data_IF_406202679013
#
_entry.id   IF_406202679013
#
_cell.length_a   1.000
_cell.length_b   1.000
_cell.length_c   1.000
_cell.angle_alpha   90.00
_cell.angle_beta   90.00
_cell.angle_gamma   90.00
#
_symmetry.space_group_name_H-M   'P 1'
#
loop_
_entity.id
_entity.type
_entity.pdbx_description
1 polymer ?
#
# COMPACT_ATOMS: atom_id res chain seq x y z
N UNK A 1 24.21 0.77 -16.28
CA UNK A 1 22.70 1.43 -17.12
C UNK A 1 22.41 2.29 -16.53
N UNK A 2 21.47 3.31 -16.93
CA UNK A 2 20.84 4.42 -16.44
C UNK A 2 19.77 3.70 -16.18
N UNK A 3 19.35 3.94 -14.68
CA UNK A 3 17.72 3.41 -14.27
C UNK A 3 17.44 4.74 -14.55
N UNK A 4 16.32 4.25 -15.95
CA UNK A 4 15.27 5.27 -16.67
C UNK A 4 13.88 5.34 -15.74
N UNK A 5 14.24 5.37 -14.51
CA UNK A 5 13.17 6.14 -13.84
C UNK A 5 12.57 7.28 -13.57
N UNK A 6 11.78 7.65 -14.20
CA UNK A 6 11.30 8.99 -14.97
C UNK A 6 10.78 9.66 -13.32
N UNK A 7 11.10 10.71 -12.62
CA UNK A 7 11.10 11.38 -12.01
C UNK A 7 9.90 12.21 -12.26
N UNK A 8 8.42 11.94 -11.82
CA UNK A 8 7.46 12.27 -12.19
C UNK A 8 7.28 13.88 -11.24
N UNK A 9 6.46 15.49 -11.41
CA UNK A 9 6.10 16.27 -10.48
C UNK A 9 4.77 15.85 -10.30
N UNK A 10 4.73 16.24 -9.10
CA UNK A 10 2.97 16.54 -8.50
C UNK A 10 2.93 18.37 -8.94
N UNK A 11 1.78 18.29 -9.94
CA UNK A 11 0.95 19.59 -10.13
C UNK A 11 0.00 19.59 -9.23
N UNK A 12 -0.08 20.78 -8.95
CA UNK A 12 -1.30 21.38 -8.37
C UNK A 12 -2.14 22.03 -9.22
N UNK A 13 -4.21 22.10 -9.32
CA UNK A 13 -4.88 22.62 -9.84
C UNK A 13 -5.25 23.63 -8.65
N UNK A 14 -5.52 25.05 -8.88
CA UNK A 14 -6.61 26.47 -8.05
C UNK A 14 -7.59 26.33 -8.50
N UNK A 15 -9.20 26.01 -8.50
CA UNK A 15 -9.89 27.11 -8.98
C UNK A 15 -10.14 28.20 -8.49
N UNK A 16 -10.03 29.35 -9.71
CA UNK A 16 -10.55 30.84 -9.07
C UNK A 16 -11.60 31.38 -10.01
N UNK A 17 -12.01 32.11 -9.71
CA UNK A 17 -12.87 32.98 -10.61
C UNK A 17 -12.82 34.25 -10.61
N UNK A 18 -11.86 34.80 -11.90
CA UNK A 18 -10.97 35.65 -12.32
C UNK A 18 -12.22 36.20 -13.65
N UNK A 19 -12.83 37.68 -13.15
CA UNK A 19 -13.89 38.40 -13.85
C UNK A 19 -14.80 37.45 -14.70
N UNK A 20 -15.74 36.72 -13.65
CA UNK A 20 -16.95 35.98 -13.82
C UNK A 20 -16.56 34.64 -14.77
N UNK A 21 -14.95 34.36 -14.59
CA UNK A 21 -14.52 33.36 -15.44
C UNK A 21 -13.96 31.99 -14.73
N UNK A 22 -13.91 30.98 -14.40
CA UNK A 22 -13.88 30.12 -14.24
C UNK A 22 -12.37 29.61 -14.26
N UNK A 23 -11.34 29.43 -13.53
CA UNK A 23 -9.64 29.37 -14.12
C UNK A 23 -9.51 28.46 -13.08
N UNK A 24 -8.50 27.52 -13.99
CA UNK A 24 -7.53 26.43 -13.12
C UNK A 24 -6.23 26.26 -13.43
N UNK A 25 -5.77 27.31 -12.68
CA UNK A 25 -4.13 27.62 -12.86
C UNK A 25 -3.43 26.53 -12.44
N UNK A 26 -2.22 26.11 -12.74
CA UNK A 26 -1.76 24.98 -13.03
C UNK A 26 -0.27 25.14 -12.14
N UNK A 27 0.02 25.19 -11.00
CA UNK A 27 1.25 25.22 -10.15
C UNK A 27 2.20 23.96 -9.59
N UNK A 28 3.35 24.14 -10.25
CA UNK A 28 4.13 23.27 -9.80
C UNK A 28 4.23 22.98 -8.49
N UNK A 29 3.97 21.82 -8.38
CA UNK A 29 4.67 21.48 -6.33
C UNK A 29 5.40 20.76 -5.87
N UNK A 30 6.19 19.51 -6.04
CA UNK A 30 7.22 18.92 -5.76
C UNK A 30 7.31 17.81 -6.66
N UNK A 31 8.52 18.56 -7.18
CA UNK A 31 9.42 17.85 -8.67
C UNK A 31 10.30 16.54 -7.78
N UNK A 32 10.16 15.35 -8.71
CA UNK A 32 10.92 13.79 -8.48
C UNK A 32 10.06 12.96 -7.62
N UNK A 33 8.88 13.22 -6.86
CA UNK A 33 7.73 12.55 -6.26
C UNK A 33 6.88 12.26 -6.85
N UNK A 34 6.18 12.31 -8.55
CA UNK A 34 5.26 12.00 -8.89
C UNK A 34 5.58 10.53 -8.67
N UNK A 35 4.01 10.12 -9.18
CA UNK A 35 3.12 8.66 -8.85
C UNK A 35 3.93 8.37 -10.76
N UNK A 36 4.90 6.84 -10.03
CA UNK A 36 5.16 6.34 -11.51
C UNK A 36 3.94 5.06 -12.03
N UNK A 37 2.69 4.86 -11.03
CA UNK A 37 1.88 3.73 -11.62
C UNK A 37 0.64 4.73 -12.03
N UNK A 38 0.19 4.39 -12.50
CA UNK A 38 -1.09 5.04 -13.13
C UNK A 38 -2.48 4.64 -12.35
N UNK A 39 -2.60 3.21 -11.67
CA UNK A 39 -3.70 2.39 -11.09
C UNK A 39 -3.43 2.64 -9.95
N UNK A 40 -1.99 3.12 -9.09
CA UNK A 40 -1.41 2.97 -7.94
C UNK A 40 -2.38 4.07 -6.72
N UNK A 41 -3.38 4.74 -7.23
CA UNK A 41 -3.90 5.81 -6.30
C UNK A 41 -4.88 5.48 -5.85
N UNK A 42 -4.85 5.18 -4.53
CA UNK A 42 -6.49 5.07 -3.51
C UNK A 42 -6.53 5.82 -2.65
N UNK A 43 -7.57 6.04 -2.04
CA UNK A 43 -7.98 7.04 -0.79
C UNK A 43 -7.73 6.48 0.23
N UNK A 44 -7.06 6.03 1.18
CA UNK A 44 -7.05 5.47 2.51
C UNK A 44 -7.27 6.23 3.90
N UNK A 45 -8.48 6.02 4.02
CA UNK A 45 -8.79 6.94 5.38
C UNK A 45 -8.73 8.50 5.31
N UNK A 46 -8.73 8.83 4.13
CA UNK A 46 -8.67 10.05 3.94
C UNK A 46 -7.20 10.74 3.40
N UNK A 47 -6.62 10.10 3.47
CA UNK A 47 -5.04 9.88 2.81
C UNK A 47 -5.07 9.62 1.96
N UNK A 48 -4.55 10.16 0.70
CA UNK A 48 -4.50 10.21 -0.65
C UNK A 48 -3.30 9.13 -0.82
N UNK A 49 -3.31 8.10 -1.26
CA UNK A 49 -1.68 7.16 -1.31
C UNK A 49 -1.61 7.27 -2.77
N UNK A 50 -0.65 7.05 -3.32
CA UNK A 50 0.06 6.81 -4.15
C UNK A 50 1.54 5.96 -4.77
N UNK A 51 2.24 5.27 -5.36
CA UNK A 51 3.27 4.51 -5.78
C UNK A 51 4.39 6.03 -6.26
N UNK A 52 5.21 6.18 -6.02
CA UNK A 52 6.18 7.04 -6.35
C UNK A 52 7.71 6.07 -6.81
N UNK A 53 8.40 6.50 -7.46
CA UNK A 53 9.96 5.86 -7.77
C UNK A 53 10.52 5.38 -6.02
N UNK A 54 10.07 6.16 -4.99
CA UNK A 54 11.03 6.44 -4.06
C UNK A 54 10.14 5.56 -2.88
N UNK A 55 8.66 5.08 -3.02
CA UNK A 55 7.95 4.22 -1.96
C UNK A 55 6.59 5.02 -1.65
N UNK A 56 5.78 4.88 -1.26
CA UNK A 56 4.52 5.10 -1.15
C UNK A 56 4.14 6.40 -0.25
N UNK A 57 3.60 7.63 -1.16
CA UNK A 57 3.55 8.67 -0.68
C UNK A 57 2.48 9.58 -0.61
N UNK A 58 1.61 10.56 0.88
CA UNK A 58 0.44 10.98 0.40
C UNK A 58 0.74 12.49 0.64
N UNK A 59 0.39 13.47 -0.10
CA UNK A 59 0.16 14.99 -0.17
C UNK A 59 -0.70 15.01 0.99
N UNK A 60 -0.04 15.94 2.01
CA UNK A 60 -1.04 16.74 2.96
C UNK A 60 -0.83 18.40 2.90
N UNK A 61 -2.19 19.14 3.21
CA UNK A 61 -2.25 20.06 3.29
C UNK A 61 -1.69 20.52 4.93
N UNK A 62 -0.94 21.35 5.55
CA UNK A 62 -0.64 21.77 6.53
C UNK A 62 -1.21 23.63 6.67
N UNK A 63 -1.35 23.85 7.47
CA UNK A 63 -1.20 25.53 8.10
C UNK A 63 -0.39 25.70 9.19
N UNK A 64 0.73 26.11 8.66
CA UNK A 64 1.40 27.38 9.41
C UNK A 64 1.51 28.76 9.06
N UNK A 65 1.00 29.28 10.24
CA UNK A 65 1.38 30.84 10.34
C UNK A 65 0.03 31.61 9.52
N UNK A 66 -1.18 30.50 8.95
CA UNK A 66 -2.28 30.82 8.15
C UNK A 66 -2.07 30.91 6.92
N UNK A 67 -0.31 30.59 6.72
CA UNK A 67 -0.14 30.21 5.38
C UNK A 67 -0.26 28.40 4.76
N UNK A 68 -0.78 28.07 4.20
CA UNK A 68 -0.88 26.95 3.25
C UNK A 68 0.37 26.36 2.68
N UNK A 69 0.76 25.46 3.67
CA UNK A 69 2.05 24.48 2.95
C UNK A 69 1.83 23.25 3.04
N UNK A 70 2.21 22.63 1.72
CA UNK A 70 2.19 21.15 1.16
C UNK A 70 3.20 20.56 1.74
N UNK A 71 3.00 19.61 2.23
CA UNK A 71 4.15 18.81 2.28
C UNK A 71 3.41 16.46 1.79
N UNK A 72 4.35 16.11 1.94
CA UNK A 72 4.36 15.00 1.02
C UNK A 72 5.41 14.17 2.44
N UNK A 73 4.39 13.12 2.10
CA UNK A 73 4.41 12.58 3.88
C UNK A 73 4.81 10.71 3.13
N UNK A 74 5.86 10.42 3.43
CA UNK A 74 6.57 8.93 3.06
C UNK A 74 5.66 7.82 4.20
N UNK A 75 4.67 7.34 3.36
CA UNK A 75 3.73 6.06 4.32
C UNK A 75 4.38 4.95 3.98
N UNK A 76 5.44 4.80 3.48
CA UNK A 76 6.13 3.11 3.32
C UNK A 76 7.41 3.30 3.50
N UNK A 77 7.52 4.05 4.61
CA UNK A 77 9.34 4.07 4.69
C UNK A 77 9.68 2.79 5.46
N UNK A 78 9.19 1.91 5.92
CA UNK A 78 9.37 0.85 6.93
C UNK A 78 9.45 -0.37 5.55
N UNK A 79 8.91 -0.32 4.80
CA UNK A 79 9.16 -1.65 3.74
C UNK A 79 9.85 -0.91 2.24
N UNK A 80 10.06 0.21 2.11
CA UNK A 80 10.77 1.20 1.40
C UNK A 80 12.02 0.39 0.47
N UNK A 81 12.94 -0.42 1.53
CA UNK A 81 14.15 -1.38 1.42
C UNK A 81 14.09 -2.24 0.43
N UNK A 82 12.46 -2.83 0.89
CA UNK A 82 12.00 -4.31 -0.31
C UNK A 82 11.42 -3.50 -1.38
N UNK A 83 10.37 -2.60 -1.42
CA UNK A 83 9.30 -1.97 -2.18
C UNK A 83 9.99 -0.86 -3.33
N UNK A 84 11.27 -0.29 -2.82
CA UNK A 84 11.90 0.38 -3.95
C UNK A 84 13.08 -0.37 -5.16
N UNK A 85 12.82 -1.64 -4.83
CA UNK A 85 14.13 -2.67 -5.52
C UNK A 85 13.03 -3.73 -6.55
N UNK A 86 11.96 -3.52 -6.32
CA UNK A 86 10.56 -4.15 -6.98
C UNK A 86 11.28 -3.79 -8.82
N UNK A 87 10.98 -4.21 -9.59
CA UNK A 87 10.95 -4.33 -11.04
C UNK A 87 10.48 -3.47 -11.83
N UNK A 88 8.84 -3.68 -11.72
CA UNK A 88 8.09 -3.43 -12.40
C UNK A 88 7.16 -2.66 -11.39
N UNK A 89 7.65 -1.46 -10.93
CA UNK A 89 6.99 -0.11 -10.12
C UNK A 89 5.82 0.68 -10.95
N UNK A 90 6.47 0.47 -12.34
CA UNK A 90 5.08 1.40 -13.70
C UNK A 90 3.85 0.28 -13.56
N UNK A 91 4.11 -1.30 -13.56
CA UNK A 91 2.70 -1.20 -13.39
C UNK A 91 1.82 -2.09 -12.04
N UNK A 92 2.33 -1.51 -10.93
CA UNK A 92 1.44 -1.79 -9.80
C UNK A 92 -0.03 -1.15 -9.58
N UNK A 93 -0.96 -2.26 -9.50
CA UNK A 93 -1.69 -1.76 -9.09
C UNK A 93 -2.44 -1.33 -7.81
N UNK A 94 -3.09 -0.68 -7.12
CA UNK A 94 -3.79 -0.45 -5.92
C UNK A 94 -5.23 -0.24 -5.66
N UNK A 95 -5.98 -1.18 -4.96
CA UNK A 95 -7.62 -0.75 -3.90
C UNK A 95 -7.01 -0.29 -2.79
N UNK A 96 -8.51 0.24 -2.45
CA UNK A 96 -8.81 0.53 -0.69
C UNK A 96 -9.48 -0.67 -0.72
N UNK A 97 -9.38 -1.55 0.73
CA UNK A 97 -10.94 -2.10 0.91
C UNK A 97 -10.32 -2.20 2.70
N UNK A 98 -11.42 -2.27 3.22
CA UNK A 98 -11.71 -2.47 4.25
C UNK A 98 -10.51 -1.63 5.62
N UNK A 99 -10.00 -0.64 5.30
CA UNK A 99 -9.47 0.33 5.80
C UNK A 99 -7.75 -0.49 5.20
N UNK A 100 -7.74 -1.33 4.45
CA UNK A 100 -6.45 -1.56 4.14
C UNK A 100 -5.93 -0.96 2.72
N UNK A 101 -4.89 -0.74 2.49
CA UNK A 101 -4.59 0.02 1.15
C UNK A 101 -3.35 -1.68 0.70
N UNK A 102 -4.23 -1.48 -0.56
CA UNK A 102 -3.63 -2.88 -1.01
C UNK A 102 -2.92 -2.48 -2.38
N UNK A 103 -1.20 -3.07 -2.39
CA UNK A 103 -0.85 -2.49 -3.66
C UNK A 103 0.53 -3.37 -4.05
N UNK A 104 -0.48 -4.25 -5.42
CA UNK A 104 0.70 -5.54 -6.17
C UNK A 104 1.44 -5.01 -7.02
N UNK A 105 2.09 -5.62 -7.08
CA UNK A 105 3.23 -5.39 -7.99
C UNK A 105 3.90 -6.78 -8.37
N UNK A 106 3.95 -7.39 -9.35
CA UNK A 106 4.84 -8.32 -9.85
C UNK A 106 4.44 -9.69 -8.78
N UNK A 107 3.37 -9.59 -8.87
CA UNK A 107 2.68 -11.09 -8.46
C UNK A 107 2.98 -11.02 -6.66
N UNK A 108 2.90 -9.88 -6.04
CA UNK A 108 3.51 -9.77 -4.53
C UNK A 108 2.59 -8.29 -4.37
N UNK A 109 2.00 -8.58 -3.20
CA UNK A 109 0.98 -7.17 -2.18
C UNK A 109 1.56 -6.58 -1.23
N UNK A 110 2.13 -5.66 -1.36
CA UNK A 110 2.39 -4.62 -0.09
C UNK A 110 1.06 -3.90 0.42
N UNK A 111 0.88 -4.15 1.55
CA UNK A 111 -0.68 -4.08 2.21
C UNK A 111 -0.32 -3.12 3.35
N UNK A 112 -0.79 -2.12 3.70
CA UNK A 112 -1.11 -0.97 4.78
C UNK A 112 -2.17 -1.19 5.30
N UNK A 113 -1.88 -1.17 6.35
CA UNK A 113 -3.05 -1.01 7.64
C UNK A 113 -3.54 0.42 7.92
N UNK A 114 -4.58 0.93 7.82
CA UNK A 114 -4.94 1.96 8.13
C UNK A 114 -6.09 1.82 9.07
N UNK A 115 -6.07 0.66 9.96
CA UNK A 115 -7.33 0.72 10.87
C UNK A 115 -6.02 0.55 12.29
N UNK A 116 -5.12 0.66 12.09
CA UNK A 116 -3.80 0.37 13.16
C UNK A 116 -3.47 2.03 13.20
N UNK A 117 -3.20 2.55 14.20
CA UNK A 117 -2.76 4.19 14.42
C UNK A 117 -1.26 4.33 13.83
N UNK A 118 -1.21 5.58 12.89
CA UNK A 118 0.45 6.06 12.39
C UNK A 118 1.10 5.89 13.31
N UNK A 119 1.82 5.50 13.35
CA UNK A 119 3.66 5.51 13.77
C UNK A 119 4.88 6.22 12.89
N UNK A 120 5.08 6.99 13.60
CA UNK A 120 6.20 8.39 12.84
C UNK A 120 5.36 8.36 11.38
N UNK A 121 4.18 8.46 11.48
CA UNK A 121 3.74 9.64 9.88
C UNK A 121 3.37 8.51 9.30
N UNK A 122 3.99 7.20 9.52
CA UNK A 122 3.62 5.93 8.40
C UNK A 122 2.68 4.62 8.65
N UNK A 123 2.28 3.90 7.33
CA UNK A 123 1.10 2.57 8.27
C UNK A 123 2.18 1.82 8.51
N UNK A 124 1.85 0.38 9.52
CA UNK A 124 2.11 -0.87 9.17
C UNK A 124 1.63 -1.15 8.50
N UNK A 125 2.27 -2.51 7.66
CA UNK A 125 2.98 -3.20 6.31
C UNK A 125 2.87 -4.30 6.33
N UNK A 126 1.95 -5.10 6.05
CA UNK A 126 2.40 -6.85 5.69
C UNK A 126 2.78 -7.13 4.08
N UNK A 127 3.26 -8.38 3.98
CA UNK A 127 3.67 -8.47 2.88
C UNK A 127 3.11 -9.76 1.98
N UNK A 128 2.23 -9.88 1.21
CA UNK A 128 1.46 -11.05 0.72
C UNK A 128 2.34 -11.42 -0.76
N UNK A 129 2.27 -12.72 -0.37
CA UNK A 129 3.06 -13.76 -2.03
C UNK A 129 2.10 -14.18 -2.58
N UNK A 130 2.11 -14.42 -3.72
CA UNK A 130 1.29 -15.33 -4.87
C UNK A 130 0.03 -14.68 -5.14
N UNK A 131 -0.20 -13.19 -5.57
CA UNK A 131 -1.20 -12.47 -5.71
C UNK A 131 -1.43 -11.96 -7.51
N UNK A 132 -1.67 -12.50 -8.77
CA UNK A 132 -1.41 -12.11 -9.85
C UNK A 132 -2.31 -11.34 -10.37
N UNK A 133 -2.53 -10.63 -9.29
CA UNK A 133 -3.48 -8.93 -9.64
C UNK A 133 -2.83 -8.41 -10.35
N UNK A 134 -3.30 -8.06 -12.07
CA UNK A 134 -3.25 -6.96 -12.64
C UNK A 134 -4.31 -5.85 -12.63
N UNK A 135 -5.04 -6.04 -12.26
CA UNK A 135 -6.19 -5.13 -12.05
C UNK A 135 -6.86 -5.01 -10.71
N UNK A 136 -7.42 -4.37 -9.53
CA UNK A 136 -7.80 -4.46 -8.52
C UNK A 136 -8.82 -3.99 -8.50
N UNK A 137 -10.38 -4.07 -7.77
CA UNK A 137 -11.32 -3.40 -7.83
C UNK A 137 -12.31 -3.79 -6.49
N UNK A 138 -12.63 -2.62 -5.68
CA UNK A 138 -13.18 -3.00 -4.50
C UNK A 138 -14.49 -2.46 -4.83
N UNK A 139 -15.38 -3.68 -4.43
CA UNK A 139 -16.78 -3.55 -4.18
C UNK A 139 -17.95 -4.28 -3.54
N UNK A 140 -18.84 -3.63 -2.96
CA UNK A 140 -19.22 -4.42 -1.60
C UNK A 140 -18.65 -4.95 -0.42
N UNK A 141 -17.70 -4.26 -0.40
CA UNK A 141 -16.66 -4.81 0.74
C UNK A 141 -15.83 -5.64 0.53
N UNK A 142 -16.18 -6.76 -0.53
CA UNK A 142 -15.45 -7.52 -1.26
C UNK A 142 -14.17 -6.82 -2.58
N UNK A 143 -12.68 -7.41 -1.86
CA UNK A 143 -11.61 -6.82 -3.11
C UNK A 143 -11.73 -8.10 -4.03
N UNK A 144 -11.64 -7.60 -5.58
CA UNK A 144 -11.59 -8.42 -6.91
C UNK A 144 -10.29 -8.29 -7.45
N UNK A 145 -9.96 -8.87 -8.03
CA UNK A 145 -8.58 -8.86 -8.86
C UNK A 145 -8.86 -9.57 -9.62
N UNK A 146 -8.35 -9.16 -11.28
CA UNK A 146 -8.54 -9.76 -12.26
C UNK A 146 -7.30 -10.15 -12.77
N UNK A 147 -6.61 -11.53 -13.44
CA UNK A 147 -5.12 -11.89 -13.52
C UNK A 147 -5.09 -11.59 -15.04
N UNK A 148 -3.66 -12.08 -15.60
CA UNK A 148 -2.87 -12.39 -16.94
C UNK A 148 -4.00 -13.23 -17.31
N UNK A 149 -4.38 -14.24 -16.81
CA UNK A 149 -4.93 -15.19 -17.93
C UNK A 149 -6.52 -15.10 -18.62
N UNK A 150 -7.05 -13.75 -17.65
CA UNK A 150 -8.50 -13.22 -18.01
C UNK A 150 -9.41 -13.99 -16.47
N UNK A 151 -8.70 -14.57 -15.48
CA UNK A 151 -9.74 -14.75 -14.48
C UNK A 151 -9.93 -13.21 -13.91
N UNK A 152 -11.15 -13.70 -13.03
CA UNK A 152 -11.92 -12.57 -12.08
C UNK A 152 -12.06 -13.55 -10.50
N UNK A 153 -10.78 -13.28 -9.82
CA UNK A 153 -10.71 -14.04 -8.34
C UNK A 153 -11.48 -12.73 -7.51
N UNK A 154 -11.64 -13.30 -6.19
CA UNK A 154 -12.55 -12.50 -5.16
C UNK A 154 -11.26 -12.92 -4.23
N UNK A 155 -10.75 -11.96 -3.11
CA UNK A 155 -10.10 -12.45 -1.90
C UNK A 155 -11.29 -13.38 -1.01
N UNK A 156 -11.02 -14.26 -0.47
CA UNK A 156 -11.80 -14.73 0.51
C UNK A 156 -11.42 -14.31 1.91
N UNK A 157 -12.51 -14.01 2.61
CA UNK A 157 -12.62 -13.31 3.63
C UNK A 157 -13.47 -14.44 4.54
N UNK A 158 -14.55 -14.85 3.92
CA UNK A 158 -15.58 -16.12 4.59
C UNK A 158 -14.26 -17.00 5.45
N UNK A 159 -14.14 -17.11 6.56
CA UNK A 159 -13.23 -18.35 7.33
C UNK A 159 -14.79 -19.59 7.82
N UNK A 160 -15.48 -19.00 7.91
CA UNK A 160 -16.79 -20.04 8.16
C UNK A 160 -17.95 -19.80 7.41
N UNK A 161 -19.08 -21.04 7.84
CA UNK A 161 -19.67 -21.43 7.56
C UNK A 161 -21.05 -21.11 7.76
N UNK A 162 -22.05 -21.11 7.45
CA UNK A 162 -23.76 -20.93 8.02
C UNK A 162 -23.77 -21.70 9.63
N UNK A 163 -22.91 -22.60 9.75
CA UNK A 163 -23.14 -23.42 11.50
C UNK A 163 -22.03 -22.81 12.06
N UNK A 164 -20.99 -21.55 11.78
CA UNK A 164 -20.14 -21.29 12.17
C UNK A 164 -18.93 -22.24 12.30
N UNK A 165 -18.62 -23.14 11.42
CA UNK A 165 -17.79 -23.93 11.31
C UNK A 165 -16.74 -23.30 10.63
N UNK A 166 -15.16 -23.93 9.98
CA UNK A 166 -14.17 -23.40 10.17
C UNK A 166 -14.11 -23.87 8.46
N UNK A 167 -14.44 -23.41 7.38
CA UNK A 167 -14.25 -23.80 5.96
C UNK A 167 -13.19 -24.18 5.37
N UNK A 168 -13.35 -25.41 4.78
CA UNK A 168 -12.30 -26.06 4.50
C UNK A 168 -10.79 -25.39 3.49
N UNK A 169 -11.24 -24.68 2.77
CA UNK A 169 -10.30 -23.42 2.04
C UNK A 169 -10.20 -22.22 2.99
N UNK A 170 -10.77 -22.18 3.80
CA UNK A 170 -10.23 -20.51 5.12
C UNK A 170 -8.78 -20.24 4.46
N UNK A 171 -7.75 -21.53 4.78
CA UNK A 171 -6.68 -21.34 4.90
C UNK A 171 -5.91 -21.46 3.47
N UNK A 172 -6.48 -21.56 2.59
CA UNK A 172 -6.16 -21.98 1.21
C UNK A 172 -6.11 -20.98 -0.29
N UNK A 173 -5.12 -20.94 -1.25
CA UNK A 173 -4.98 -19.82 -1.98
C UNK A 173 -5.28 -20.87 -3.36
N UNK A 174 -6.35 -21.18 -4.18
CA UNK A 174 -6.62 -21.65 -5.22
C UNK A 174 -6.40 -23.10 -4.79
N UNK A 175 -7.00 -23.86 -3.85
CA UNK A 175 -6.44 -25.31 -3.23
C UNK A 175 -5.22 -25.05 -2.48
N UNK A 176 -3.96 -24.35 -2.68
CA UNK A 176 -2.71 -24.51 -2.08
C UNK A 176 -2.74 -23.85 -0.52
N UNK A 177 -2.03 -24.44 0.08
CA UNK A 177 -2.10 -24.31 1.73
C UNK A 177 -1.30 -22.67 1.50
N UNK A 178 -1.52 -21.62 2.29
CA UNK A 178 -1.02 -20.68 2.67
C UNK A 178 0.07 -20.69 3.25
N UNK A 179 1.44 -20.63 2.80
CA UNK A 179 2.51 -20.23 3.89
C UNK A 179 2.66 -19.02 4.64
N UNK A 180 2.72 -19.00 6.02
CA UNK A 180 2.43 -17.99 6.63
C UNK A 180 3.63 -17.60 7.60
N UNK A 181 4.15 -16.98 7.80
CA UNK A 181 5.69 -16.53 8.27
C UNK A 181 5.70 -15.23 9.30
N UNK A 182 5.77 -15.53 9.97
CA UNK A 182 6.32 -14.29 11.36
C UNK A 182 7.26 -14.22 11.80
N UNK A 183 8.16 -12.88 11.72
CA UNK A 183 9.47 -12.60 12.27
C UNK A 183 9.47 -11.80 13.27
N UNK A 184 9.95 -11.92 14.55
CA UNK A 184 10.10 -10.48 15.00
C UNK A 184 11.51 -9.69 14.83
N UNK A 185 12.08 -8.61 15.41
CA UNK A 185 13.22 -8.17 15.49
C UNK A 185 13.94 -9.03 16.75
N UNK A 186 15.38 -9.21 16.52
CA UNK A 186 16.20 -9.94 17.91
C UNK A 186 15.91 -8.79 19.19
N UNK A 187 15.42 -9.78 20.22
CA UNK A 187 15.28 -8.75 21.21
C UNK A 187 16.13 -9.82 22.50
N UNK A 188 17.04 -8.99 23.10
CA UNK A 188 17.34 -9.55 24.70
C UNK A 188 16.85 -9.66 25.39
N UNK A 189 15.97 -9.35 25.53
CA UNK A 189 14.69 -9.75 26.87
C UNK A 189 15.32 -8.85 27.75
N UNK A 190 16.19 -7.77 27.98
CA UNK A 190 16.55 -6.98 28.61
C UNK A 190 17.98 -7.56 29.11
N UNK A 191 18.18 -8.63 28.50
CA UNK A 191 19.76 -9.09 29.70
C UNK A 191 20.66 -9.93 28.14
N UNK A 192 21.18 -8.79 27.32
CA UNK A 192 21.84 -8.94 26.37
C UNK A 192 23.19 -9.92 26.34
N UNK A 193 23.64 -10.09 27.53
CA UNK A 193 25.00 -10.85 27.81
C UNK A 193 24.79 -12.32 28.62
N UNK A 194 23.74 -12.66 28.64
CA UNK A 194 22.60 -14.32 28.98
C UNK A 194 22.79 -14.94 28.07
N UNK A 195 22.77 -16.10 27.46
CA UNK A 195 22.40 -17.05 26.60
C UNK A 195 21.21 -17.96 27.01
N UNK A 196 20.09 -17.34 25.76
CA UNK A 196 18.75 -17.71 26.04
C UNK A 196 18.68 -18.90 25.53
N UNK A 197 18.36 -20.14 25.80
CA UNK A 197 17.77 -21.34 25.20
C UNK A 197 15.95 -21.40 25.54
N UNK A 198 15.51 -21.23 23.61
CA UNK A 198 14.17 -21.62 24.00
C UNK A 198 13.85 -23.20 23.65
N UNK A 199 13.05 -23.92 24.68
CA UNK A 199 12.42 -25.07 24.32
C UNK A 199 12.17 -25.21 23.18
N UNK A 200 12.09 -25.92 22.32
CA UNK A 200 11.28 -26.57 21.02
C UNK A 200 9.95 -27.38 21.66
N UNK A 201 8.70 -26.97 21.28
CA UNK A 201 8.03 -27.38 21.40
C UNK A 201 7.61 -28.70 20.69
N UNK A 202 7.60 -29.81 20.90
CA UNK A 202 7.30 -30.92 20.21
C UNK A 202 5.85 -30.66 19.72
#
# INVERSE_FOLDING_TARGET
KKDNRQEGTIWHHSGAMLNDVATFPLKEGVPGYGAIAKYSSANLNDDPLYLSPRGVYAPTTTYYNNMQVRQLFCRSRRVNPKLCKERRLADAVAACWRGWYVLVIDGCAYVADGNQDKQDQGYEWYFWTNVPAKVLCSHEQALYFGTEDGRVCRFNDDLVDENNDIMMNAFSDDGAAIHTEWATKLDTMNTPMILKTMPKRG
#
